data_IF_351535539373
#
_entry.id   IF_351535539373
#
_cell.length_a   1.000
_cell.length_b   1.000
_cell.length_c   1.000
_cell.angle_alpha   90.00
_cell.angle_beta   90.00
_cell.angle_gamma   90.00
#
_symmetry.space_group_name_H-M   'P 1'
#
loop_
_entity.id
_entity.type
_entity.pdbx_description
1 polymer ?
#
# COMPACT_ATOMS: atom_id res chain seq x y z
N UNK A 1 -22.28 16.00 25.54
CA UNK A 1 -20.78 16.74 24.72
C UNK A 1 -20.80 14.86 24.02
N UNK A 2 -21.33 15.63 22.67
CA UNK A 2 -20.68 13.64 21.97
C UNK A 2 -19.18 14.32 21.86
N UNK A 3 -18.73 13.21 22.10
CA UNK A 3 -17.04 12.87 21.95
C UNK A 3 -16.80 12.37 20.52
N UNK A 4 -16.81 12.98 18.98
CA UNK A 4 -16.01 12.65 17.93
C UNK A 4 -14.78 11.54 17.65
N UNK A 5 -15.20 10.58 17.53
CA UNK A 5 -13.91 9.70 17.33
C UNK A 5 -12.92 9.96 15.99
N UNK A 6 -12.16 10.42 16.68
CA UNK A 6 -10.87 10.90 15.20
C UNK A 6 -10.53 9.68 14.48
N UNK A 7 -10.59 10.04 12.48
CA UNK A 7 -10.47 8.55 12.05
C UNK A 7 -9.21 8.24 12.34
N UNK A 8 -8.81 6.85 12.59
CA UNK A 8 -7.38 6.57 12.73
C UNK A 8 -7.05 5.75 11.48
N UNK A 9 -5.68 6.53 10.65
CA UNK A 9 -5.43 6.20 9.63
C UNK A 9 -4.05 5.19 9.63
N UNK A 10 -3.70 4.42 8.72
CA UNK A 10 -2.81 3.50 8.44
C UNK A 10 -2.24 3.79 7.10
N UNK A 11 -1.00 4.06 7.33
CA UNK A 11 -0.34 4.14 6.19
C UNK A 11 1.24 2.65 6.35
N UNK A 12 1.26 2.26 4.66
CA UNK A 12 2.17 0.93 4.75
C UNK A 12 3.10 1.66 3.29
N UNK A 13 4.14 1.70 4.03
CA UNK A 13 5.53 1.49 3.49
C UNK A 13 6.09 0.28 2.47
N UNK A 14 6.32 -0.07 1.70
CA UNK A 14 7.01 -1.02 0.75
C UNK A 14 8.33 -0.47 -0.35
N UNK A 15 9.24 -0.75 0.32
CA UNK A 15 10.26 0.10 -1.00
C UNK A 15 10.20 -1.69 -1.98
N UNK A 16 10.89 -0.96 -2.73
CA UNK A 16 10.85 -2.26 -4.11
C UNK A 16 12.02 -1.74 -4.91
N UNK A 17 12.57 -2.91 -5.68
CA UNK A 17 13.63 -2.49 -6.75
C UNK A 17 13.31 -3.76 -7.36
N UNK A 18 13.22 -3.74 -8.62
CA UNK A 18 13.08 -4.94 -9.61
C UNK A 18 11.94 -6.09 -9.20
N UNK A 19 11.05 -5.83 -8.57
CA UNK A 19 9.98 -6.67 -8.19
C UNK A 19 8.67 -6.85 -9.47
N UNK A 20 8.42 -6.73 -10.32
CA UNK A 20 7.53 -7.00 -11.00
C UNK A 20 6.73 -8.52 -10.96
N UNK A 21 7.20 -8.97 -10.64
CA UNK A 21 6.82 -10.36 -10.49
C UNK A 21 6.16 -11.17 -9.09
N UNK A 22 6.63 -9.99 -8.06
CA UNK A 22 6.05 -10.13 -6.56
C UNK A 22 5.19 -8.93 -5.94
N UNK A 23 5.31 -7.91 -6.30
CA UNK A 23 4.54 -6.77 -5.39
C UNK A 23 3.30 -6.77 -5.41
N UNK A 24 3.05 -7.55 -6.97
CA UNK A 24 0.95 -7.47 -7.16
C UNK A 24 0.51 -8.27 -5.51
N UNK A 25 1.14 -9.25 -5.42
CA UNK A 25 1.15 -10.33 -4.81
C UNK A 25 1.14 -10.05 -3.35
N UNK A 26 2.64 -8.86 -3.25
CA UNK A 26 2.44 -8.78 -2.19
C UNK A 26 1.59 -7.41 -1.33
N UNK A 27 1.25 -6.47 -1.95
CA UNK A 27 0.04 -5.40 -1.86
C UNK A 27 -1.49 -6.10 -1.86
N UNK A 28 -1.84 -7.33 -2.98
CA UNK A 28 -2.79 -7.97 -2.59
C UNK A 28 -3.17 -8.95 -1.55
N UNK A 29 -2.00 -9.29 -0.74
CA UNK A 29 -2.14 -9.72 0.86
C UNK A 29 -2.31 -8.90 1.82
N UNK A 30 -1.79 -7.43 1.79
CA UNK A 30 -2.46 -7.19 2.47
C UNK A 30 -3.46 -7.04 2.95
N UNK A 31 -4.20 -6.95 4.24
CA UNK A 31 -6.00 -6.54 4.51
C UNK A 31 -6.50 -5.70 4.08
N UNK A 32 -7.35 -5.62 3.51
CA UNK A 32 -8.22 -4.77 3.42
C UNK A 32 -9.31 -3.38 4.18
N UNK A 33 -9.05 -4.30 5.46
CA UNK A 33 -10.15 -4.42 6.68
C UNK A 33 -9.27 -4.47 7.71
N UNK A 34 -9.12 -3.60 8.70
CA UNK A 34 -7.87 -3.57 10.32
C UNK A 34 -8.66 -3.53 10.92
N UNK A 35 -9.68 -3.93 11.90
CA UNK A 35 -9.92 -3.40 13.26
C UNK A 35 -9.53 -2.24 13.90
N UNK A 36 -10.38 -1.63 14.23
CA UNK A 36 -9.86 -0.14 14.85
C UNK A 36 -9.10 0.97 13.43
N UNK A 37 -8.62 0.28 12.38
CA UNK A 37 -8.14 1.51 11.37
C UNK A 37 -9.28 1.90 10.75
N UNK A 38 -9.41 3.25 10.27
CA UNK A 38 -10.47 3.74 9.59
C UNK A 38 -9.95 3.90 8.08
N UNK A 39 -9.16 3.88 7.26
CA UNK A 39 -8.62 4.38 6.15
C UNK A 39 -6.88 3.27 6.02
N UNK A 40 -7.01 3.00 4.91
CA UNK A 40 -5.26 2.01 4.68
C UNK A 40 -4.68 2.45 3.52
N UNK A 41 -3.42 3.14 3.62
CA UNK A 41 -2.67 3.61 2.20
C UNK A 41 -1.73 2.63 2.20
N UNK A 42 -1.40 1.92 0.98
CA UNK A 42 -0.18 1.31 0.59
C UNK A 42 0.75 2.48 -0.29
N UNK A 43 1.80 2.43 0.16
CA UNK A 43 2.96 3.41 -0.95
C UNK A 43 4.00 2.42 -1.28
N UNK A 44 4.02 2.27 -2.63
CA UNK A 44 5.15 1.89 -3.18
C UNK A 44 6.32 3.17 -3.27
N UNK A 45 7.63 2.69 -2.71
CA UNK A 45 8.48 3.51 -3.08
C UNK A 45 9.11 2.78 -3.99
N UNK A 46 9.33 2.86 -5.13
CA UNK A 46 10.22 2.47 -6.15
C UNK A 46 11.82 2.78 -6.17
N UNK A 47 12.78 2.16 -5.79
CA UNK A 47 13.78 2.35 -5.26
C UNK A 47 15.14 2.32 -7.46
N UNK A 48 14.38 2.65 -7.94
CA UNK A 48 15.07 3.01 -9.07
C UNK A 48 15.02 1.65 -9.85
N UNK A 49 13.83 0.76 -10.06
CA UNK A 49 13.30 -0.33 -10.60
C UNK A 49 13.47 -0.32 -12.52
N UNK A 50 14.30 -0.76 -13.28
CA UNK A 50 14.08 -0.95 -14.62
C UNK A 50 13.49 -1.68 -14.97
N UNK A 51 12.48 -2.41 -14.52
CA UNK A 51 11.37 -3.57 -14.62
C UNK A 51 9.67 -2.92 -14.96
N UNK A 52 8.78 -3.43 -14.93
CA UNK A 52 7.67 -3.07 -14.45
C UNK A 52 7.44 -3.16 -12.59
N UNK A 53 8.24 -2.62 -12.32
CA UNK A 53 7.73 -2.43 -10.80
C UNK A 53 6.63 -1.56 -10.57
N UNK A 54 6.43 -0.48 -10.80
CA UNK A 54 6.12 0.84 -10.74
C UNK A 54 4.42 0.48 -11.43
N UNK A 55 4.13 0.11 -12.37
CA UNK A 55 3.13 -0.20 -13.26
C UNK A 55 2.58 -1.22 -12.50
N UNK A 56 3.28 -2.93 -12.01
CA UNK A 56 2.57 -3.59 -11.07
C UNK A 56 1.77 -3.19 -10.22
N UNK A 57 2.55 -2.37 -9.16
CA UNK A 57 2.29 -1.62 -8.08
C UNK A 57 0.80 -0.42 -8.33
N UNK A 58 1.07 -0.11 -8.94
CA UNK A 58 -0.26 0.77 -8.97
C UNK A 58 -1.60 -0.31 -9.75
N UNK A 59 -1.10 -1.43 -10.67
CA UNK A 59 -2.16 -1.96 -10.89
C UNK A 59 -2.68 -2.50 -9.60
N UNK A 60 -1.95 -3.03 -8.88
CA UNK A 60 -2.49 -3.76 -7.32
C UNK A 60 -3.43 -2.82 -6.12
N UNK A 61 -3.40 -1.16 -6.63
CA UNK A 61 -3.95 -0.07 -6.01
C UNK A 61 -3.12 0.25 -4.88
N UNK A 62 -1.73 0.15 -4.98
CA UNK A 62 -0.28 0.98 -4.28
C UNK A 62 -0.41 2.56 -4.92
N UNK A 63 -0.08 3.40 -3.88
CA UNK A 63 0.19 4.80 -4.65
C UNK A 63 1.65 4.65 -4.81
N UNK A 64 1.35 5.68 -5.95
CA UNK A 64 3.07 5.76 -6.61
C UNK A 64 3.85 6.86 -5.43
#
# INVERSE_FOLDING_TARGET
MKIEKKPVKLAITIPAYNEENSIEKVIREIPGIIEGIDEIEVIVINDGSKDRTSEAAEQAGAAG
#
